data_IF_289350092029
#
_entry.id   IF_289350092029
#
_cell.length_a   1.000
_cell.length_b   1.000
_cell.length_c   1.000
_cell.angle_alpha   90.00
_cell.angle_beta   90.00
_cell.angle_gamma   90.00
#
_symmetry.space_group_name_H-M   'P 1'
#
loop_
_entity.id
_entity.type
_entity.pdbx_description
1 polymer ?
#
# COMPACT_ATOMS: atom_id res chain seq x y z
N UNK A 1 2.20 -7.34 -40.99
CA UNK A 1 1.85 -7.95 -39.74
C UNK A 1 1.74 -6.94 -38.78
N UNK A 2 0.91 -6.05 -38.77
CA UNK A 2 0.82 -4.97 -37.28
C UNK A 2 0.69 -5.72 -36.05
N UNK A 3 1.98 -5.78 -35.89
CA UNK A 3 2.06 -6.60 -34.12
C UNK A 3 1.14 -5.51 -32.82
N UNK A 4 -0.51 -5.54 -32.67
CA UNK A 4 -1.20 -4.82 -31.66
C UNK A 4 -0.16 -4.69 -30.60
N UNK A 5 0.17 -4.01 -30.22
CA UNK A 5 0.94 -3.22 -28.74
C UNK A 5 -0.22 -4.22 -27.50
N UNK A 6 0.26 -4.81 -27.34
CA UNK A 6 -0.33 -5.74 -25.93
C UNK A 6 -0.28 -4.76 -24.37
N UNK A 7 -1.23 -4.23 -24.42
CA UNK A 7 -1.50 -3.60 -22.71
C UNK A 7 -0.49 -4.58 -21.97
N UNK A 8 0.54 -4.22 -21.06
CA UNK A 8 0.96 -4.77 -19.51
C UNK A 8 -0.28 -5.09 -18.87
N UNK A 9 -0.32 -6.06 -18.04
CA UNK A 9 -1.77 -7.16 -17.60
C UNK A 9 -1.33 -6.01 -16.18
N UNK A 10 -2.57 -5.20 -16.03
CA UNK A 10 -2.73 -4.64 -14.57
C UNK A 10 -3.08 -5.13 -13.41
N UNK A 11 -2.44 -5.17 -12.10
CA UNK A 11 -2.61 -5.98 -11.30
C UNK A 11 -2.71 -5.26 -10.10
N UNK A 12 -4.45 -5.60 -9.13
CA UNK A 12 -4.13 -4.53 -8.17
C UNK A 12 -3.92 -5.31 -6.99
N UNK A 13 -2.97 -4.93 -5.95
CA UNK A 13 -2.87 -6.02 -4.66
C UNK A 13 -3.36 -5.14 -3.43
N UNK A 14 -4.43 -5.63 -2.85
CA UNK A 14 -5.00 -5.16 -1.44
C UNK A 14 -3.74 -5.05 -0.44
N UNK A 15 -3.32 -4.24 -0.03
CA UNK A 15 -2.19 -3.92 1.63
C UNK A 15 -3.04 -3.62 2.19
N UNK A 16 -2.62 -4.03 3.61
CA UNK A 16 -3.31 -3.93 5.03
C UNK A 16 -2.65 -3.20 6.01
N UNK A 17 -2.17 -2.82 6.94
CA UNK A 17 -1.77 -2.82 8.16
C UNK A 17 -1.86 -3.92 8.99
N UNK A 18 -0.86 -4.50 10.01
CA UNK A 18 -0.64 -5.87 10.84
C UNK A 18 -1.53 -5.33 12.08
N UNK A 19 -2.70 -6.02 12.96
CA UNK A 19 -3.51 -6.11 13.70
C UNK A 19 -2.78 -6.47 14.80
N UNK A 20 -1.23 -6.96 15.09
CA UNK A 20 -0.52 -7.37 15.81
C UNK A 20 0.16 -6.24 16.23
N UNK A 21 1.05 -5.34 14.81
CA UNK A 21 2.27 -4.70 14.94
C UNK A 21 2.00 -3.24 14.79
N UNK A 22 0.60 -2.60 14.14
CA UNK A 22 0.19 -1.58 14.03
C UNK A 22 0.99 -0.86 12.29
N UNK A 23 0.91 -0.27 12.55
CA UNK A 23 1.21 0.80 11.77
C UNK A 23 2.80 1.24 11.93
N UNK A 24 3.87 1.24 11.10
CA UNK A 24 3.45 1.22 9.69
C UNK A 24 3.93 -0.19 9.30
N UNK A 25 3.79 -1.36 9.97
CA UNK A 25 3.70 -2.65 9.61
C UNK A 25 2.83 -3.47 8.68
N UNK A 26 2.88 -4.08 7.55
CA UNK A 26 2.21 -4.61 7.08
C UNK A 26 1.94 -6.03 7.51
N UNK A 27 0.36 -6.16 7.01
CA UNK A 27 -0.16 -7.58 7.60
C UNK A 27 0.56 -8.83 6.98
N UNK A 28 1.23 -9.71 7.31
CA UNK A 28 1.97 -10.99 7.16
C UNK A 28 0.94 -11.65 5.88
N UNK A 29 -0.14 -11.70 5.81
CA UNK A 29 -0.65 -12.14 4.40
C UNK A 29 -0.61 -10.96 3.19
N UNK A 30 -0.77 -9.50 3.29
CA UNK A 30 -0.69 -8.53 2.61
C UNK A 30 0.92 -8.86 1.74
N UNK A 31 2.08 -9.12 2.89
CA UNK A 31 3.49 -8.72 2.46
C UNK A 31 3.32 -10.44 1.27
N UNK A 32 2.76 -11.50 2.37
CA UNK A 32 3.25 -12.50 1.44
C UNK A 32 2.48 -12.75 0.49
N UNK A 33 1.43 -12.07 0.32
CA UNK A 33 0.79 -12.41 -1.27
C UNK A 33 1.34 -11.48 -2.25
N UNK A 34 2.23 -10.15 -1.90
CA UNK A 34 2.49 -8.98 -2.75
C UNK A 34 4.45 -9.82 -3.31
N UNK A 35 4.72 -10.30 -2.45
CA UNK A 35 6.10 -11.09 -2.72
C UNK A 35 5.93 -12.43 -3.26
N UNK A 36 4.97 -12.78 -3.07
CA UNK A 36 4.70 -14.61 -3.83
C UNK A 36 4.36 -13.86 -5.09
N UNK A 37 3.80 -12.86 -5.20
CA UNK A 37 3.05 -12.00 -7.20
C UNK A 37 4.27 -11.20 -7.73
N UNK A 38 4.92 -11.15 -6.88
CA UNK A 38 6.85 -10.66 -7.30
C UNK A 38 7.68 -11.81 -7.85
N UNK A 39 7.64 -12.48 -7.17
CA UNK A 39 8.51 -13.59 -7.50
C UNK A 39 8.01 -14.96 -8.08
N UNK A 40 6.59 -15.00 -8.02
CA UNK A 40 6.03 -16.51 -8.91
C UNK A 40 5.32 -16.23 -10.33
N UNK A 41 4.65 -14.60 -10.45
CA UNK A 41 3.76 -14.48 -11.64
C UNK A 41 4.72 -13.05 -11.94
N UNK A 42 4.99 -12.31 -11.86
CA UNK A 42 5.39 -11.37 -12.38
C UNK A 42 7.24 -12.07 -13.10
N UNK A 43 7.92 -12.41 -11.54
CA UNK A 43 9.08 -12.54 -12.18
C UNK A 43 9.71 -11.47 -12.40
N UNK A 44 11.65 -12.00 -12.38
CA UNK A 44 12.70 -10.69 -12.62
C UNK A 44 12.62 -10.95 -14.31
N UNK A 45 12.45 -11.66 -15.57
CA UNK A 45 12.05 -11.71 -16.42
C UNK A 45 10.81 -10.82 -17.29
N UNK A 46 10.13 -10.74 -16.98
CA UNK A 46 8.62 -9.96 -17.41
C UNK A 46 8.39 -8.92 -16.88
N UNK A 47 9.20 -7.87 -16.60
CA UNK A 47 8.67 -6.86 -15.25
C UNK A 47 8.00 -5.79 -16.24
N UNK A 48 8.27 -5.74 -17.55
CA UNK A 48 7.29 -5.34 -19.00
C UNK A 48 6.10 -5.44 -19.14
N UNK A 49 5.61 -6.69 -18.59
CA UNK A 49 4.62 -7.54 -19.03
C UNK A 49 3.22 -6.95 -18.13
N UNK A 50 3.53 -6.16 -16.86
CA UNK A 50 3.16 -6.23 -16.15
C UNK A 50 2.84 -4.66 -15.53
N UNK A 51 1.93 -4.26 -14.80
CA UNK A 51 1.66 -3.06 -14.00
C UNK A 51 1.19 -3.37 -12.60
N UNK A 52 1.82 -2.92 -11.83
CA UNK A 52 1.53 -3.00 -10.44
C UNK A 52 0.93 -1.85 -9.79
N UNK A 53 -0.26 -2.07 -9.11
CA UNK A 53 -1.21 -0.80 -8.30
C UNK A 53 -1.03 -1.96 -6.99
N UNK A 54 -0.55 -0.88 -6.08
CA UNK A 54 -1.18 -0.94 -4.06
C UNK A 54 -2.15 -0.22 -4.39
N UNK A 55 -3.11 -1.02 -3.59
CA UNK A 55 -4.25 -0.47 -2.80
C UNK A 55 -4.80 -1.15 -1.25
N UNK A 56 -4.69 0.63 -0.67
CA UNK A 56 -4.53 0.49 0.94
C UNK A 56 -6.07 1.28 1.24
N UNK A 57 -7.06 0.55 1.29
CA UNK A 57 -8.41 0.85 2.01
C UNK A 57 -8.17 1.46 3.76
N UNK A 58 -7.87 2.52 3.79
CA UNK A 58 -7.83 3.15 5.48
C UNK A 58 -9.40 3.30 5.86
N UNK A 59 -9.76 2.63 6.84
CA UNK A 59 -10.89 2.42 7.61
C UNK A 59 -10.64 3.54 8.88
N UNK A 60 -11.47 4.35 8.98
CA UNK A 60 -11.15 4.90 10.48
C UNK A 60 -11.43 4.25 11.76
N UNK A 61 -10.59 4.18 12.20
CA UNK A 61 -10.68 3.12 13.65
C UNK A 61 -11.96 3.71 14.52
N UNK A 62 -13.18 3.31 14.24
CA UNK A 62 -14.54 3.68 15.22
C UNK A 62 -14.39 3.77 16.30
N UNK A 63 -13.47 2.64 17.08
CA UNK A 63 -12.78 3.07 18.66
C UNK A 63 -11.75 4.05 18.74
N UNK A 64 -11.08 4.23 17.92
CA UNK A 64 -10.22 5.03 17.65
C UNK A 64 -10.51 6.87 18.54
N UNK A 65 -11.58 6.72 19.75
CA UNK A 65 -12.13 8.02 20.09
C UNK A 65 -11.44 8.01 21.79
N UNK A 66 -10.69 6.31 22.10
CA UNK A 66 -9.98 5.86 23.11
C UNK A 66 -8.97 7.25 23.74
N UNK A 67 -8.40 7.67 23.11
CA UNK A 67 -7.81 9.04 23.12
C UNK A 67 -8.46 10.26 23.35
N UNK A 68 -9.97 10.11 23.30
CA UNK A 68 -11.14 11.44 22.85
C UNK A 68 -11.95 11.35 24.50
N UNK A 69 -11.65 10.73 25.59
CA UNK A 69 -12.06 10.74 26.74
C UNK A 69 -11.48 12.17 27.48
N UNK A 70 -11.04 12.69 26.76
CA UNK A 70 -10.34 13.54 27.32
C UNK A 70 -11.37 15.04 27.25
N UNK A 71 -12.65 15.43 27.72
CA UNK A 71 -13.37 16.70 27.81
C UNK A 71 -13.13 17.94 26.62
N UNK A 72 -12.71 17.75 25.66
CA UNK A 72 -12.43 18.71 24.70
C UNK A 72 -12.62 18.20 22.80
N UNK A 73 -13.54 18.04 22.11
CA UNK A 73 -13.50 17.75 20.86
C UNK A 73 -13.48 19.05 20.19
N UNK A 74 -12.34 19.59 20.11
CA UNK A 74 -11.98 21.01 19.58
C UNK A 74 -11.99 20.69 17.97
N UNK A 75 -12.35 21.20 16.87
CA UNK A 75 -12.21 21.33 15.58
C UNK A 75 -10.61 21.31 15.04
N UNK A 76 -9.74 21.50 15.76
CA UNK A 76 -7.98 21.80 15.24
C UNK A 76 -7.32 20.17 15.89
N UNK A 77 -8.16 18.90 17.04
CA UNK A 77 -7.58 17.81 16.91
C UNK A 77 -8.38 16.96 15.76
N UNK A 78 -9.11 17.07 14.98
CA UNK A 78 -9.63 16.59 13.85
C UNK A 78 -8.57 16.97 12.77
N UNK A 79 -7.91 18.23 12.77
CA UNK A 79 -7.03 18.47 11.82
C UNK A 79 -5.54 17.29 11.64
N UNK A 80 -5.14 17.22 12.88
CA UNK A 80 -4.51 16.41 13.57
C UNK A 80 -4.34 15.03 13.37
N UNK A 81 -5.49 14.85 13.44
CA UNK A 81 -6.08 13.13 13.40
C UNK A 81 -6.03 12.86 11.96
N UNK A 82 -5.64 13.68 11.28
CA UNK A 82 -6.14 13.36 9.47
C UNK A 82 -4.92 13.45 8.85
N UNK A 83 -3.64 14.14 9.61
CA UNK A 83 -2.69 14.17 8.80
C UNK A 83 -1.73 12.82 9.59
N UNK A 84 -2.22 12.44 10.55
CA UNK A 84 -1.48 11.44 11.51
C UNK A 84 -1.96 10.50 10.43
N UNK A 85 -2.93 10.16 10.64
CA UNK A 85 -3.93 9.00 9.92
C UNK A 85 -2.85 9.13 8.19
N UNK A 86 -2.88 10.30 7.16
CA UNK A 86 -2.31 10.04 6.19
C UNK A 86 -0.82 9.41 6.47
N UNK A 87 0.12 10.35 6.87
CA UNK A 87 1.49 9.94 7.54
C UNK A 87 1.62 8.39 7.43
N UNK A 88 0.76 7.39 8.43
CA UNK A 88 0.18 5.64 8.83
C UNK A 88 0.43 5.24 7.51
N UNK A 89 -0.44 5.89 6.48
CA UNK A 89 -0.95 5.01 5.27
C UNK A 89 0.39 4.93 4.62
N UNK A 90 0.90 6.91 4.27
CA UNK A 90 1.91 6.85 3.77
C UNK A 90 3.15 5.97 3.74
N UNK A 91 3.53 5.88 4.66
CA UNK A 91 4.60 4.73 5.52
C UNK A 91 4.69 3.41 5.19
N UNK A 92 3.09 2.69 5.13
CA UNK A 92 2.85 1.73 5.06
C UNK A 92 3.05 1.07 2.98
N UNK A 93 2.41 2.54 2.59
CA UNK A 93 2.65 2.27 1.30
C UNK A 93 3.87 2.20 0.68
N UNK A 94 5.05 3.13 1.14
CA UNK A 94 6.33 3.15 0.98
C UNK A 94 6.82 1.87 0.98
N UNK A 95 6.53 1.31 2.16
CA UNK A 95 7.27 -0.10 2.33
C UNK A 95 7.17 -1.03 1.21
N UNK A 96 6.29 -1.01 0.72
CA UNK A 96 5.51 -1.85 -0.66
C UNK A 96 6.19 -1.52 -1.65
N UNK A 97 6.01 -0.15 -1.95
CA UNK A 97 6.75 0.90 -3.45
C UNK A 97 8.33 0.30 -3.33
N UNK A 98 8.79 0.63 -1.94
CA UNK A 98 10.44 -0.04 -1.92
C UNK A 98 11.03 -1.01 -2.39
N UNK A 99 10.27 -1.84 -1.51
CA UNK A 99 10.07 -3.49 -2.54
C UNK A 99 10.11 -3.72 -4.02
N UNK A 100 9.14 -2.94 -3.76
CA UNK A 100 9.01 -3.48 -5.92
C UNK A 100 10.11 -2.44 -6.29
N UNK A 101 10.84 -1.83 -5.69
CA UNK A 101 11.67 -0.99 -6.60
C UNK A 101 13.03 -1.36 -7.00
N UNK A 102 13.27 -2.09 -5.37
CA UNK A 102 14.40 -3.40 -5.04
C UNK A 102 14.64 -4.16 -6.26
N UNK A 103 13.37 -4.59 -6.35
CA UNK A 103 13.23 -5.98 -7.41
C UNK A 103 13.28 -5.40 -9.02
N UNK A 104 12.85 -4.52 -9.28
CA UNK A 104 12.76 -3.75 -10.37
C UNK A 104 11.58 -4.22 -11.57
N UNK A 105 10.67 -3.76 -10.91
CA UNK A 105 9.41 -3.90 -11.38
C UNK A 105 8.99 -2.37 -11.52
N UNK A 106 8.19 -1.84 -12.80
CA UNK A 106 7.39 -0.97 -13.09
C UNK A 106 8.57 0.14 -12.95
N UNK A 107 10.08 0.20 -13.49
CA UNK A 107 10.00 1.48 -13.95
C UNK A 107 10.11 1.86 -14.97
N UNK A 108 8.93 2.65 -15.40
CA UNK A 108 8.64 3.33 -16.52
C UNK A 108 8.28 5.14 -15.70
N UNK A 109 9.40 5.45 -16.27
CA UNK A 109 9.33 6.98 -16.28
C UNK A 109 8.32 7.69 -16.28
N UNK A 110 8.34 9.00 -15.58
CA UNK A 110 6.81 10.08 -15.29
C UNK A 110 7.46 11.04 -16.54
#
# INVERSE_FOLDING_TARGET
MEGGQENPTRILIAVNQSSVKGYPHPSISSSNAFHWALEKLIRSTRHEDFKLFLLHVQVPDEDGFDDMDNIFAFPINFKNMKSREKIRVIHLLEYFVRCRDEIGVGKNQL
#
